data_IF_101858716922
#
_entry.id   IF_101858716922
#
_cell.length_a   1.000
_cell.length_b   1.000
_cell.length_c   1.000
_cell.angle_alpha   90.00
_cell.angle_beta   90.00
_cell.angle_gamma   90.00
#
_symmetry.space_group_name_H-M   'P 1'
#
loop_
_entity.id
_entity.type
_entity.pdbx_description
1 polymer ?
#
# COMPACT_ATOMS: atom_id res chain seq x y z
N UNK A 1 -27.45 11.01 -35.04
CA UNK A 1 -29.04 10.89 -35.31
C UNK A 1 -29.58 12.21 -34.98
N UNK A 2 -29.42 12.57 -33.85
CA UNK A 2 -30.07 13.67 -33.65
C UNK A 2 -29.60 15.01 -34.09
N UNK A 3 -27.82 15.20 -34.46
CA UNK A 3 -27.40 16.07 -35.02
C UNK A 3 -27.35 16.16 -36.51
N UNK A 4 -27.92 14.98 -37.08
CA UNK A 4 -28.08 14.58 -38.66
C UNK A 4 -29.52 15.47 -38.71
N UNK A 5 -30.65 14.99 -37.67
CA UNK A 5 -32.05 15.46 -37.94
C UNK A 5 -31.89 16.88 -37.73
N UNK A 6 -31.40 17.75 -36.47
CA UNK A 6 -31.57 18.76 -36.55
C UNK A 6 -30.64 19.44 -37.83
N UNK A 7 -29.57 19.25 -38.69
CA UNK A 7 -29.13 19.52 -40.10
C UNK A 7 -30.25 19.14 -41.06
N UNK A 8 -31.14 18.07 -41.22
CA UNK A 8 -32.16 17.98 -42.02
C UNK A 8 -33.06 19.35 -41.48
N UNK A 9 -33.74 19.53 -40.61
CA UNK A 9 -34.54 20.27 -40.33
C UNK A 9 -34.28 21.77 -41.28
N UNK A 10 -32.63 22.27 -40.75
CA UNK A 10 -32.47 23.41 -41.63
C UNK A 10 -32.34 23.53 -43.31
N UNK A 11 -31.53 22.25 -43.67
CA UNK A 11 -31.33 22.21 -45.04
C UNK A 11 -32.72 21.78 -45.74
N UNK A 12 -34.02 21.22 -45.43
CA UNK A 12 -34.83 20.64 -46.31
C UNK A 12 -36.30 21.14 -45.32
N UNK A 13 -36.05 22.27 -45.34
CA UNK A 13 -37.59 22.60 -44.18
C UNK A 13 -38.74 22.50 -45.27
N UNK A 14 -38.61 22.34 -46.58
CA UNK A 14 -40.11 21.47 -46.71
C UNK A 14 -40.59 20.26 -46.64
N UNK A 15 -39.57 19.69 -46.85
CA UNK A 15 -39.88 18.49 -45.90
C UNK A 15 -40.70 17.79 -44.88
N UNK A 16 -40.18 19.10 -43.88
CA UNK A 16 -41.13 18.96 -42.76
C UNK A 16 -42.12 19.40 -42.25
N UNK A 17 -42.77 20.89 -43.39
CA UNK A 17 -43.59 21.87 -43.00
C UNK A 17 -43.73 22.36 -42.21
N UNK A 18 -42.61 22.85 -41.13
CA UNK A 18 -42.43 23.37 -39.77
C UNK A 18 -42.29 24.64 -39.78
N UNK A 19 -43.50 25.88 -38.85
CA UNK A 19 -43.41 27.10 -39.36
C UNK A 19 -42.39 28.03 -38.34
N UNK A 20 -41.58 28.58 -38.55
CA UNK A 20 -40.07 29.05 -38.17
C UNK A 20 -40.17 29.00 -37.00
N UNK A 21 -40.91 29.30 -35.88
CA UNK A 21 -41.14 29.26 -34.40
C UNK A 21 -40.93 27.67 -34.12
N UNK A 22 -41.70 26.89 -34.76
CA UNK A 22 -41.58 25.10 -34.13
C UNK A 22 -40.09 24.95 -35.15
N UNK A 23 -39.93 25.34 -35.68
CA UNK A 23 -38.44 24.52 -36.32
C UNK A 23 -37.27 24.95 -35.10
N UNK A 24 -36.93 26.16 -34.73
CA UNK A 24 -36.13 26.59 -33.39
C UNK A 24 -36.43 25.52 -32.21
N UNK A 25 -37.53 25.51 -31.63
CA UNK A 25 -38.05 24.83 -30.41
C UNK A 25 -37.87 23.00 -31.20
N UNK A 26 -37.98 22.44 -31.93
CA UNK A 26 -37.49 21.09 -32.13
C UNK A 26 -35.98 21.05 -31.92
N UNK A 27 -35.55 22.31 -32.79
CA UNK A 27 -33.84 22.35 -33.00
C UNK A 27 -33.43 22.11 -31.68
N UNK A 28 -34.06 23.03 -30.87
CA UNK A 28 -33.65 22.85 -29.57
C UNK A 28 -33.83 22.08 -28.70
N UNK A 29 -34.85 21.23 -28.51
CA UNK A 29 -35.45 19.87 -28.03
C UNK A 29 -34.30 18.95 -28.30
N UNK A 30 -34.37 18.61 -29.77
CA UNK A 30 -33.02 17.86 -30.29
C UNK A 30 -31.64 17.75 -29.99
N UNK A 31 -31.37 19.21 -29.99
CA UNK A 31 -29.86 19.16 -29.56
C UNK A 31 -29.47 19.19 -28.12
N UNK A 32 -30.75 19.62 -27.12
CA UNK A 32 -30.47 19.05 -26.26
C UNK A 32 -30.22 17.33 -25.77
N UNK A 33 -31.29 16.73 -26.77
CA UNK A 33 -31.25 15.17 -26.57
C UNK A 33 -29.70 15.23 -27.27
N UNK A 34 -29.07 15.70 -28.28
CA UNK A 34 -28.30 15.88 -28.67
C UNK A 34 -27.12 15.16 -27.65
N UNK A 35 -26.60 16.51 -26.89
CA UNK A 35 -26.07 16.85 -25.33
C UNK A 35 -26.15 15.81 -24.78
N UNK A 36 -27.49 15.05 -24.78
CA UNK A 36 -27.30 13.85 -23.39
C UNK A 36 -26.60 12.61 -24.26
N UNK A 37 -27.02 12.33 -25.32
CA UNK A 37 -26.63 11.25 -25.98
C UNK A 37 -25.46 11.51 -26.19
N UNK A 38 -24.59 12.42 -26.53
CA UNK A 38 -23.09 12.75 -26.80
C UNK A 38 -22.11 12.53 -25.23
N UNK A 39 -22.50 13.04 -24.58
CA UNK A 39 -21.97 13.09 -22.87
C UNK A 39 -22.57 11.07 -22.84
N UNK A 40 -23.36 10.66 -22.88
CA UNK A 40 -23.38 9.04 -22.69
C UNK A 40 -22.28 8.65 -23.27
N UNK A 41 -21.97 8.92 -24.79
CA UNK A 41 -21.09 8.85 -25.51
C UNK A 41 -19.84 8.60 -25.05
N UNK A 42 -19.24 9.77 -24.68
CA UNK A 42 -17.75 10.26 -24.05
C UNK A 42 -17.86 9.01 -22.59
N UNK A 43 -18.68 8.80 -21.58
CA UNK A 43 -18.91 8.47 -20.86
C UNK A 43 -18.77 6.63 -21.09
N UNK A 44 -19.07 6.29 -22.00
CA UNK A 44 -18.42 5.23 -22.52
C UNK A 44 -17.47 4.84 -22.85
N UNK A 45 -16.90 5.71 -23.50
CA UNK A 45 -15.41 5.98 -24.14
C UNK A 45 -14.53 6.18 -23.28
N UNK A 46 -14.92 6.98 -22.27
CA UNK A 46 -13.90 7.03 -21.21
C UNK A 46 -13.62 5.15 -19.93
N UNK A 47 -15.19 4.97 -19.99
CA UNK A 47 -14.77 3.56 -19.64
C UNK A 47 -14.43 2.43 -20.03
N UNK A 48 -14.66 2.67 -21.49
CA UNK A 48 -13.89 1.57 -22.25
C UNK A 48 -12.17 1.69 -22.02
N UNK A 49 -11.82 2.99 -22.05
CA UNK A 49 -10.11 3.88 -21.76
C UNK A 49 -9.62 2.74 -20.61
N UNK A 50 -10.48 3.20 -19.69
CA UNK A 50 -10.36 2.48 -18.29
C UNK A 50 -10.24 1.39 -17.87
N UNK A 51 -10.78 0.88 -18.92
CA UNK A 51 -10.34 -1.16 -19.00
C UNK A 51 -9.64 -1.55 -19.35
N UNK A 52 -8.70 -0.69 -19.77
CA UNK A 52 -7.42 -1.40 -20.74
C UNK A 52 -6.17 -0.13 -19.98
N UNK A 53 -6.75 0.77 -19.29
CA UNK A 53 -5.74 1.48 -18.71
C UNK A 53 -5.59 0.70 -16.75
N UNK A 54 -4.33 1.61 -15.96
CA UNK A 54 -4.14 1.20 -14.85
C UNK A 54 -3.79 2.62 -14.54
N UNK A 55 -4.39 3.47 -13.56
CA UNK A 55 -3.87 4.84 -12.90
C UNK A 55 -2.77 4.37 -11.99
N UNK A 56 -1.84 5.20 -12.77
CA UNK A 56 -0.54 5.23 -12.18
C UNK A 56 -0.79 6.40 -10.44
N UNK A 57 -0.18 5.96 -9.55
CA UNK A 57 -0.67 7.02 -8.86
C UNK A 57 0.56 7.07 -7.61
N UNK A 58 0.89 8.07 -7.43
CA UNK A 58 2.65 8.48 -6.63
C UNK A 58 1.97 10.03 -5.91
N UNK A 59 2.56 9.80 -4.57
CA UNK A 59 2.48 10.96 -3.41
C UNK A 59 3.91 10.84 -3.20
N UNK A 60 4.72 12.10 -2.81
CA UNK A 60 5.68 12.43 -2.14
C UNK A 60 4.85 11.69 -0.71
N UNK A 61 6.11 11.45 0.26
CA UNK A 61 5.88 11.87 1.52
C UNK A 61 5.14 12.98 2.33
N UNK A 62 5.74 14.01 1.92
CA UNK A 62 5.67 14.96 2.65
C UNK A 62 3.89 15.73 2.38
N UNK A 63 3.36 15.46 1.32
CA UNK A 63 2.00 15.31 0.30
C UNK A 63 0.97 14.33 1.17
N UNK A 64 1.38 13.33 1.97
CA UNK A 64 1.02 12.79 2.81
C UNK A 64 -0.42 13.29 3.36
N UNK A 65 -1.47 13.24 3.25
CA UNK A 65 -2.53 13.46 4.17
C UNK A 65 -2.77 13.05 5.58
N UNK A 66 -2.50 13.51 6.47
CA UNK A 66 -2.92 13.16 7.96
C UNK A 66 -4.02 13.55 8.39
N UNK A 67 -4.62 13.00 8.59
CA UNK A 67 -6.09 13.23 9.63
C UNK A 67 -6.07 13.31 11.28
N UNK A 68 -6.92 13.32 11.30
CA UNK A 68 -6.72 13.10 13.08
C UNK A 68 -7.65 11.94 13.59
N UNK A 69 -8.79 11.63 12.86
CA UNK A 69 -10.03 10.84 12.98
C UNK A 69 -10.14 9.84 11.86
N UNK A 70 -9.46 9.86 10.85
CA UNK A 70 -9.49 8.49 9.59
C UNK A 70 -7.65 8.47 9.08
N UNK A 71 -7.70 7.32 8.50
CA UNK A 71 -6.37 7.02 8.08
C UNK A 71 -7.31 6.06 6.41
N UNK A 72 -6.02 6.99 5.55
CA UNK A 72 -5.98 7.23 4.23
C UNK A 72 -4.94 5.53 3.87
N UNK A 73 -5.90 5.07 2.77
CA UNK A 73 -5.49 3.88 2.62
C UNK A 73 -4.65 3.53 1.00
N UNK A 74 -5.14 5.35 0.29
CA UNK A 74 -4.95 5.26 -1.31
C UNK A 74 -6.22 5.41 -1.82
N UNK A 75 -6.26 5.28 -3.24
CA UNK A 75 -7.44 5.82 -3.99
C UNK A 75 -7.96 4.67 -4.24
N UNK A 76 -9.55 4.76 -4.42
CA UNK A 76 -9.84 3.40 -5.00
C UNK A 76 -11.73 3.95 -4.64
N UNK A 77 -12.30 2.83 -4.81
CA UNK A 77 -14.03 3.29 -4.86
C UNK A 77 -14.59 2.02 -3.97
N UNK A 78 -15.74 2.46 -3.84
CA UNK A 78 -16.76 1.44 -3.13
C UNK A 78 -17.29 0.24 -4.25
N UNK A 79 -16.83 -0.67 -4.14
CA UNK A 79 -17.71 -1.52 -4.76
C UNK A 79 -19.27 -1.76 -4.89
N UNK A 80 -20.02 -1.64 -5.71
CA UNK A 80 -21.29 -1.49 -5.47
C UNK A 80 -21.79 -2.82 -6.60
N UNK A 81 -22.92 -3.64 -6.84
CA UNK A 81 -23.29 -4.58 -7.66
C UNK A 81 -23.00 -4.16 -8.89
N UNK A 82 -23.60 -3.29 -9.47
CA UNK A 82 -22.95 -2.36 -10.92
C UNK A 82 -21.60 -2.90 -11.40
N UNK A 83 -20.58 -3.03 -10.13
CA UNK A 83 -19.08 -3.01 -10.43
C UNK A 83 -18.69 -4.27 -10.73
N UNK A 84 -19.49 -5.09 -9.61
CA UNK A 84 -19.66 -6.83 -9.99
C UNK A 84 -19.88 -7.08 -11.21
N UNK A 85 -21.25 -6.49 -11.71
CA UNK A 85 -21.48 -6.90 -13.17
C UNK A 85 -20.61 -6.60 -14.39
N UNK A 86 -20.36 -5.61 -14.08
CA UNK A 86 -19.08 -4.48 -14.87
C UNK A 86 -18.10 -5.93 -15.24
N UNK A 87 -17.25 -5.88 -14.22
CA UNK A 87 -16.13 -7.02 -14.12
C UNK A 87 -16.64 -8.76 -14.65
N UNK A 88 -17.65 -8.67 -14.47
CA UNK A 88 -18.65 -10.24 -14.73
C UNK A 88 -18.45 -10.16 -16.55
N UNK A 89 -19.03 -9.08 -16.62
CA UNK A 89 -19.32 -8.72 -18.30
C UNK A 89 -17.84 -8.62 -18.93
N UNK A 90 -16.96 -8.19 -18.66
CA UNK A 90 -15.68 -7.40 -18.82
C UNK A 90 -14.83 -9.02 -19.02
N UNK A 91 -15.47 -10.13 -18.42
CA UNK A 91 -14.83 -11.23 -18.78
C UNK A 91 -15.58 -12.23 -19.81
N UNK A 92 -16.69 -12.09 -19.97
CA UNK A 92 -17.10 -12.77 -21.54
C UNK A 92 -16.68 -12.80 -22.59
N UNK A 93 -16.36 -13.45 -23.41
CA UNK A 93 -15.96 -13.33 -24.80
C UNK A 93 -16.18 -12.76 -25.73
N UNK A 94 -17.62 -12.05 -26.05
CA UNK A 94 -18.14 -10.88 -26.35
C UNK A 94 -17.12 -9.67 -25.90
N UNK A 95 -16.75 -9.84 -24.88
CA UNK A 95 -16.23 -8.39 -24.15
C UNK A 95 -14.77 -7.84 -24.51
N UNK A 96 -13.89 -9.61 -25.41
CA UNK A 96 -12.65 -9.45 -25.84
C UNK A 96 -12.29 -8.40 -26.36
N UNK A 97 -12.93 -7.39 -27.71
CA UNK A 97 -12.63 -6.80 -28.25
C UNK A 97 -12.53 -5.18 -27.42
N UNK A 98 -13.43 -5.16 -26.51
CA UNK A 98 -12.96 -4.25 -25.69
C UNK A 98 -11.69 -4.01 -24.41
N UNK A 99 -11.41 -5.41 -24.28
CA UNK A 99 -10.29 -5.74 -22.79
C UNK A 99 -8.92 -5.97 -23.12
N UNK A 100 -8.89 -6.16 -25.05
CA UNK A 100 -7.79 -6.38 -25.62
C UNK A 100 -6.95 -5.09 -25.95
N UNK A 101 -5.78 -5.00 -25.88
CA UNK A 101 -5.26 -4.18 -26.55
C UNK A 101 -4.92 -3.66 -27.54
N UNK A 102 -5.08 -2.70 -28.80
CA UNK A 102 -4.94 -2.86 -29.67
C UNK A 102 -3.90 -3.14 -30.56
N UNK A 103 -3.82 -3.87 -31.92
CA UNK A 103 -3.16 -4.06 -32.80
C UNK A 103 -1.67 -2.67 -32.62
N UNK A 104 -2.05 -1.86 -32.95
CA UNK A 104 -0.88 -0.65 -32.67
C UNK A 104 -0.08 -0.35 -31.34
N UNK A 105 -0.86 -1.63 -30.48
CA UNK A 105 -0.50 -1.19 -28.94
C UNK A 105 1.04 -2.59 -28.98
N UNK A 106 0.01 -3.22 -29.29
CA UNK A 106 1.59 -4.90 -29.59
C UNK A 106 2.22 -4.43 -31.02
N UNK A 107 2.01 -3.76 -32.30
CA UNK A 107 2.99 -2.64 -32.79
C UNK A 107 4.18 -2.11 -32.23
N UNK A 108 3.67 -1.33 -31.51
CA UNK A 108 4.83 -0.48 -30.62
C UNK A 108 5.54 -1.21 -29.36
N UNK A 109 4.82 -1.95 -28.64
CA UNK A 109 5.73 -3.37 -28.00
C UNK A 109 6.66 -3.63 -28.57
N UNK A 110 6.60 -3.95 -29.78
CA UNK A 110 7.43 -4.88 -31.19
C UNK A 110 8.82 -4.07 -31.26
N UNK A 111 8.34 -2.57 -31.43
CA UNK A 111 8.99 -1.23 -32.07
C UNK A 111 9.94 -0.92 -30.30
N UNK A 112 9.58 -1.04 -29.40
CA UNK A 112 10.44 -1.02 -28.56
C UNK A 112 11.16 -1.95 -28.01
N UNK A 113 11.04 -3.19 -28.83
CA UNK A 113 12.34 -4.16 -28.39
C UNK A 113 13.01 -4.22 -29.35
N UNK A 114 12.72 -4.35 -30.41
CA UNK A 114 13.66 -3.85 -31.74
C UNK A 114 14.77 -2.52 -31.63
N UNK A 115 13.68 -1.63 -30.88
CA UNK A 115 15.26 -0.05 -31.05
C UNK A 115 15.24 0.11 -29.57
N UNK A 116 15.42 -0.88 -28.88
CA UNK A 116 16.10 -0.71 -27.58
C UNK A 116 17.73 0.23 -27.41
N UNK A 117 17.44 1.81 -26.38
CA UNK A 117 18.61 2.16 -26.48
C UNK A 117 17.99 3.57 -27.37
N UNK A 118 17.24 3.77 -28.43
CA UNK A 118 17.36 4.56 -29.88
C UNK A 118 15.96 5.44 -29.23
N UNK A 119 15.67 6.48 -30.13
CA UNK A 119 14.95 7.55 -29.74
C UNK A 119 13.26 7.46 -30.38
N UNK A 120 12.86 6.14 -30.69
CA UNK A 120 12.05 5.09 -30.96
C UNK A 120 11.42 4.28 -29.99
N UNK A 121 11.69 3.95 -29.46
CA UNK A 121 12.01 3.41 -27.78
C UNK A 121 11.57 4.50 -26.47
N UNK A 122 11.87 5.10 -26.69
CA UNK A 122 11.62 6.28 -26.14
C UNK A 122 10.29 6.90 -26.32
N UNK A 123 10.33 7.22 -27.61
CA UNK A 123 8.62 7.79 -27.90
C UNK A 123 7.41 6.55 -27.78
N UNK A 124 7.47 5.77 -27.53
CA UNK A 124 6.65 4.72 -27.59
C UNK A 124 6.24 4.37 -26.16
N UNK A 125 7.76 4.47 -25.10
CA UNK A 125 7.73 4.40 -23.90
C UNK A 125 7.11 5.36 -23.26
N UNK A 126 6.84 6.30 -23.75
CA UNK A 126 6.56 7.69 -23.04
C UNK A 126 7.97 8.62 -22.21
N UNK A 127 9.44 8.19 -22.44
CA UNK A 127 10.37 8.61 -21.72
C UNK A 127 10.76 10.15 -22.76
N UNK A 128 11.79 10.64 -22.09
CA UNK A 128 12.32 11.31 -22.92
C UNK A 128 13.36 10.74 -23.91
N UNK A 129 12.87 11.79 -25.23
CA UNK A 129 13.17 11.54 -26.18
C UNK A 129 14.51 11.94 -26.75
N UNK A 130 14.78 13.61 -26.67
CA UNK A 130 15.57 14.70 -26.53
C UNK A 130 16.13 14.29 -25.17
N UNK A 131 17.30 14.28 -24.72
CA UNK A 131 17.92 14.39 -24.23
C UNK A 131 18.81 15.69 -23.66
N UNK A 132 19.06 16.44 -24.63
CA UNK A 132 18.68 18.22 -24.23
C UNK A 132 18.62 18.43 -23.07
N UNK A 133 19.04 19.45 -21.93
CA UNK A 133 18.68 19.97 -21.03
C UNK A 133 18.21 21.49 -21.59
N UNK A 134 17.06 21.83 -21.80
CA UNK A 134 16.25 23.35 -21.59
C UNK A 134 15.16 23.63 -21.96
N UNK A 135 14.38 24.66 -21.39
CA UNK A 135 12.74 24.55 -21.66
C UNK A 135 11.97 24.36 -23.06
N UNK A 136 12.58 24.32 -24.47
CA UNK A 136 12.60 24.12 -25.43
C UNK A 136 12.00 22.60 -25.61
N UNK A 137 13.21 22.01 -25.48
CA UNK A 137 13.21 20.51 -25.04
C UNK A 137 12.49 19.94 -24.90
N UNK A 138 12.06 19.94 -23.40
CA UNK A 138 11.25 19.78 -22.45
C UNK A 138 9.63 19.73 -22.87
N UNK A 139 9.39 21.42 -23.53
CA UNK A 139 8.26 21.29 -24.20
C UNK A 139 7.73 20.56 -25.59
N UNK A 140 9.05 20.28 -26.32
CA UNK A 140 8.78 18.78 -27.53
C UNK A 140 8.49 17.49 -26.87
N UNK A 141 9.33 17.00 -25.75
CA UNK A 141 9.18 15.80 -25.17
C UNK A 141 7.91 15.95 -24.45
N UNK A 142 7.42 17.03 -24.03
CA UNK A 142 6.13 16.85 -23.55
C UNK A 142 4.81 16.97 -24.62
N UNK A 143 5.29 17.26 -25.72
CA UNK A 143 3.93 17.20 -26.74
C UNK A 143 4.46 15.94 -27.27
N UNK A 144 5.57 15.12 -27.90
CA UNK A 144 5.94 13.88 -28.30
C UNK A 144 5.16 13.15 -26.98
N UNK A 145 5.36 13.09 -25.53
CA UNK A 145 4.46 12.41 -24.83
C UNK A 145 2.96 12.32 -24.94
N UNK A 146 2.64 13.14 -25.32
CA UNK A 146 1.21 13.68 -25.12
C UNK A 146 0.16 13.34 -26.54
N UNK A 147 1.03 12.88 -27.51
CA UNK A 147 0.68 12.54 -29.04
C UNK A 147 1.20 10.97 -28.87
N UNK A 148 1.87 10.49 -28.03
CA UNK A 148 1.86 8.90 -28.18
C UNK A 148 0.19 8.06 -27.95
N UNK A 149 -0.25 7.63 -28.80
CA UNK A 149 -2.09 7.06 -27.72
C UNK A 149 -1.87 5.75 -27.25
N UNK A 150 -0.56 4.92 -27.12
CA UNK A 150 -0.37 3.63 -26.68
C UNK A 150 0.86 3.34 -25.88
N UNK A 151 0.52 4.36 -24.40
CA UNK A 151 1.77 4.36 -23.72
C UNK A 151 1.94 2.99 -23.09
N UNK A 152 2.93 2.41 -22.80
CA UNK A 152 3.17 1.26 -21.43
C UNK A 152 2.34 1.13 -20.27
N UNK A 153 1.84 0.45 -20.21
CA UNK A 153 1.27 0.05 -18.45
C UNK A 153 2.14 0.66 -17.58
N UNK A 154 1.81 1.41 -16.56
CA UNK A 154 2.79 0.83 -15.36
C UNK A 154 3.06 -0.22 -14.64
N UNK A 155 4.71 0.19 -14.30
CA UNK A 155 4.89 -1.33 -13.71
C UNK A 155 4.70 -1.51 -12.16
N UNK A 156 3.03 -1.01 -12.21
CA UNK A 156 2.69 -1.34 -10.54
C UNK A 156 1.86 -3.18 -10.74
N UNK A 157 1.63 -3.86 -12.04
CA UNK A 157 0.88 -4.89 -11.83
C UNK A 157 -0.75 -5.15 -12.16
N UNK A 158 -1.51 -5.83 -11.18
CA UNK A 158 -2.76 -5.91 -11.31
C UNK A 158 -3.51 -6.09 -12.71
N UNK A 159 -5.08 -6.34 -12.55
CA UNK A 159 -5.75 -6.50 -13.43
C UNK A 159 -6.53 -4.68 -13.87
N UNK A 160 -6.35 -4.56 -15.03
CA UNK A 160 -6.20 -3.26 -15.33
C UNK A 160 -8.71 -3.11 -15.29
N UNK A 161 -8.93 -4.47 -15.55
CA UNK A 161 -10.25 -4.51 -15.79
C UNK A 161 -11.06 -4.18 -14.13
N UNK A 162 -10.50 -5.29 -12.96
CA UNK A 162 -10.37 -4.76 -11.64
C UNK A 162 -10.52 -3.68 -11.01
N UNK A 163 -10.23 -2.39 -11.64
CA UNK A 163 -9.90 -1.03 -11.58
C UNK A 163 -10.74 -0.13 -12.30
N UNK A 164 -10.57 -0.58 -14.00
CA UNK A 164 -11.20 -0.16 -14.80
C UNK A 164 -12.76 -0.11 -14.84
N UNK A 165 -13.51 -1.16 -13.76
CA UNK A 165 -14.79 -1.30 -13.61
C UNK A 165 -15.66 0.11 -12.47
N UNK A 166 -15.00 0.64 -11.97
CA UNK A 166 -15.16 1.79 -11.37
C UNK A 166 -14.28 3.44 -11.12
N UNK A 167 -13.47 3.00 -12.48
CA UNK A 167 -12.15 4.37 -12.26
C UNK A 167 -13.22 5.58 -12.44
N UNK A 168 -14.18 5.71 -12.39
CA UNK A 168 -14.98 7.18 -12.52
C UNK A 168 -15.24 7.24 -11.27
N UNK A 169 -15.51 6.24 -10.38
CA UNK A 169 -16.23 6.60 -9.00
C UNK A 169 -15.04 6.43 -7.65
N UNK A 170 -13.62 6.56 -8.26
CA UNK A 170 -12.36 6.74 -7.78
C UNK A 170 -12.51 7.71 -6.64
N UNK A 171 -11.94 7.58 -5.36
CA UNK A 171 -11.84 8.50 -4.37
C UNK A 171 -11.07 7.99 -3.48
N UNK A 172 -10.85 8.84 -2.36
CA UNK A 172 -10.11 8.58 -1.26
C UNK A 172 -10.26 7.12 -0.11
N UNK A 173 -9.79 6.57 -0.55
CA UNK A 173 -10.39 5.16 0.72
C UNK A 173 -9.73 5.56 2.02
N UNK A 174 -10.94 5.70 3.13
CA UNK A 174 -10.39 6.61 4.16
C UNK A 174 -11.07 5.53 5.43
N UNK A 175 -10.37 4.84 6.61
CA UNK A 175 -10.75 3.90 7.08
C UNK A 175 -10.61 5.24 8.55
N UNK A 176 -11.86 4.73 9.11
CA UNK A 176 -12.26 5.24 10.48
C UNK A 176 -11.43 5.06 11.78
N UNK A 177 -10.96 6.01 12.44
CA UNK A 177 -9.81 5.61 13.59
C UNK A 177 -10.62 4.46 14.53
N UNK A 178 -11.78 4.88 14.81
CA UNK A 178 -12.63 3.74 15.48
C UNK A 178 -12.66 1.83 15.07
N UNK A 179 -12.56 1.86 13.66
CA UNK A 179 -12.34 0.40 13.30
C UNK A 179 -11.03 -0.08 13.50
N UNK A 180 -9.99 0.42 13.56
CA UNK A 180 -8.58 0.07 14.13
C UNK A 180 -8.63 -0.50 15.34
N UNK A 181 -9.53 -0.41 16.41
CA UNK A 181 -9.96 -1.63 17.65
C UNK A 181 -10.22 -2.72 16.84
N UNK A 182 -10.76 -3.08 16.05
CA UNK A 182 -11.02 -4.30 14.84
C UNK A 182 -9.68 -5.28 14.50
N UNK A 183 -8.46 -4.46 14.60
CA UNK A 183 -7.48 -4.82 13.71
C UNK A 183 -7.70 -5.46 12.26
N UNK A 184 -6.59 -5.20 11.79
CA UNK A 184 -6.13 -5.11 10.22
C UNK A 184 -5.30 -6.28 10.01
N UNK A 185 -5.98 -7.41 8.83
CA UNK A 185 -5.50 -8.20 8.46
C UNK A 185 -4.82 -7.94 6.80
N UNK A 186 -4.14 -7.82 6.21
CA UNK A 186 -3.34 -7.14 5.19
C UNK A 186 -2.50 -8.99 4.42
N UNK A 187 -3.46 -8.96 3.56
CA UNK A 187 -3.04 -10.33 2.56
C UNK A 187 -2.38 -10.01 0.83
N UNK A 188 -1.91 -10.84 0.39
CA UNK A 188 -1.50 -10.53 -0.59
C UNK A 188 0.41 -11.53 -1.06
N UNK A 189 0.34 -11.56 -1.73
CA UNK A 189 2.04 -12.31 -2.61
C UNK A 189 3.32 -10.68 -2.34
N UNK A 190 4.42 -11.97 -2.75
CA UNK A 190 5.38 -10.76 -2.86
C UNK A 190 4.97 -9.88 -3.99
N UNK A 191 5.52 -8.54 -4.07
CA UNK A 191 5.72 -7.28 -5.04
C UNK A 191 3.95 -6.68 -5.01
N UNK A 192 2.80 -7.26 -4.31
CA UNK A 192 1.55 -6.67 -4.82
C UNK A 192 1.33 -5.25 -3.71
N UNK A 193 2.42 -4.81 -3.36
CA UNK A 193 2.61 -3.43 -2.17
C UNK A 193 2.21 -3.37 -0.84
N UNK A 194 2.19 -4.90 -0.36
CA UNK A 194 2.06 -4.44 1.24
C UNK A 194 3.13 -4.06 2.18
N UNK A 195 4.63 -3.74 1.76
CA UNK A 195 5.05 -2.58 2.22
C UNK A 195 4.96 -1.30 2.05
N UNK A 196 4.39 -0.81 0.59
CA UNK A 196 3.89 0.22 0.60
C UNK A 196 2.62 0.69 1.15
N UNK A 197 1.99 -0.04 1.66
CA UNK A 197 0.93 0.09 2.19
C UNK A 197 0.97 0.00 3.70
N UNK A 198 1.83 -0.57 3.94
CA UNK A 198 2.70 -0.73 5.71
C UNK A 198 3.65 0.91 5.58
N UNK A 199 3.76 1.95 4.65
CA UNK A 199 4.46 2.21 4.81
C UNK A 199 3.47 3.94 4.59
N UNK A 200 2.43 3.55 3.81
CA UNK A 200 1.57 4.97 4.00
C UNK A 200 1.03 4.77 5.41
N UNK A 201 0.92 3.70 6.11
CA UNK A 201 -0.31 3.55 7.56
C UNK A 201 0.54 4.25 8.22
N UNK A 202 2.12 3.27 8.31
CA UNK A 202 3.49 3.61 9.26
C UNK A 202 3.70 5.47 9.17
N UNK A 203 3.74 5.65 8.25
CA UNK A 203 4.17 7.64 7.82
C UNK A 203 2.82 8.43 8.52
N UNK A 204 1.78 8.06 8.47
CA UNK A 204 0.63 8.99 8.77
C UNK A 204 0.38 8.68 10.44
N UNK A 205 0.62 7.24 11.11
CA UNK A 205 0.70 7.39 12.56
C UNK A 205 1.61 8.48 13.13
N UNK A 206 3.17 7.73 12.71
CA UNK A 206 4.06 9.18 12.91
C UNK A 206 4.12 10.34 13.02
N UNK A 207 3.25 10.85 11.79
CA UNK A 207 2.67 12.39 11.85
C UNK A 207 1.69 12.54 12.71
N UNK A 208 1.01 11.73 12.94
CA UNK A 208 0.08 12.40 13.80
C UNK A 208 -0.18 11.86 15.61
N UNK A 209 1.19 11.73 15.95
CA UNK A 209 1.66 11.58 16.86
C UNK A 209 1.98 9.92 17.49
N UNK A 210 1.20 8.92 16.91
CA UNK A 210 0.83 7.99 17.67
C UNK A 210 2.13 7.14 17.87
N UNK A 211 2.32 6.22 18.51
CA UNK A 211 2.73 5.68 18.76
C UNK A 211 3.03 4.12 17.97
N UNK A 212 4.59 3.61 17.27
CA UNK A 212 4.50 2.99 15.89
C UNK A 212 5.17 1.77 16.89
N UNK A 213 5.01 0.81 16.56
CA UNK A 213 5.58 -0.76 17.01
C UNK A 213 5.84 -1.37 15.59
N UNK A 214 6.56 -1.33 14.67
CA UNK A 214 7.05 -1.70 13.63
C UNK A 214 8.44 -3.13 13.78
N UNK A 215 7.56 -4.94 13.14
CA UNK A 215 8.21 -5.73 13.46
C UNK A 215 8.71 -6.43 11.73
N UNK A 216 9.73 -6.25 11.16
CA UNK A 216 10.16 -6.17 10.36
C UNK A 216 11.42 -7.28 9.87
N UNK A 217 10.61 -8.79 9.68
CA UNK A 217 11.78 -10.03 9.76
C UNK A 217 12.50 -9.86 8.36
N UNK A 218 12.19 -8.43 7.31
CA UNK A 218 12.79 -8.99 5.92
C UNK A 218 14.10 -7.59 6.30
N UNK A 219 13.95 -6.95 7.00
CA UNK A 219 15.04 -5.94 7.03
C UNK A 219 15.29 -4.93 5.86
N UNK A 220 13.81 -4.73 5.79
CA UNK A 220 13.83 -3.54 4.74
C UNK A 220 14.71 -2.07 5.23
N UNK A 221 15.89 -1.91 4.72
CA UNK A 221 16.22 -0.26 4.67
C UNK A 221 15.64 0.68 4.35
N UNK A 222 14.59 0.58 3.34
CA UNK A 222 13.62 1.69 2.91
C UNK A 222 12.33 2.05 4.02
N UNK A 223 11.85 1.06 4.78
CA UNK A 223 10.80 1.09 5.76
C UNK A 223 11.95 1.65 7.17
N UNK A 224 12.72 1.02 7.31
CA UNK A 224 13.59 1.88 8.30
C UNK A 224 13.98 3.48 8.19
N UNK A 225 14.79 3.21 7.18
CA UNK A 225 14.87 5.08 6.49
C UNK A 225 13.56 6.27 6.66
N UNK A 226 12.14 5.49 6.36
CA UNK A 226 10.85 5.61 5.87
C UNK A 226 10.73 6.59 7.71
N UNK A 227 10.69 5.60 8.24
CA UNK A 227 10.62 5.58 9.59
C UNK A 227 11.07 6.55 10.56
N UNK A 228 12.46 6.64 10.33
CA UNK A 228 13.45 7.69 11.14
C UNK A 228 13.21 9.07 10.06
N UNK A 229 13.05 9.20 8.71
CA UNK A 229 13.12 10.53 8.21
C UNK A 229 11.23 11.11 8.89
N UNK A 230 10.66 10.30 8.76
CA UNK A 230 9.26 10.86 9.55
C UNK A 230 9.38 11.14 10.88
N UNK A 231 10.14 10.35 11.79
CA UNK A 231 9.88 11.00 13.28
C UNK A 231 10.77 12.20 13.05
N UNK A 232 11.68 12.19 12.64
CA UNK A 232 12.33 12.94 12.48
C UNK A 232 11.96 14.82 12.16
N UNK A 233 10.88 14.52 11.16
CA UNK A 233 10.18 15.66 9.93
C UNK A 233 8.81 15.88 11.30
N UNK A 234 8.36 15.08 11.98
CA UNK A 234 8.22 14.89 13.71
C UNK A 234 8.32 15.23 14.68
N UNK A 235 9.72 16.07 14.36
CA UNK A 235 10.37 16.67 15.97
C UNK A 235 10.50 15.07 16.86
N UNK A 236 10.29 14.19 16.51
CA UNK A 236 10.39 13.02 17.51
C UNK A 236 11.62 11.83 17.21
N UNK A 237 12.85 12.40 16.86
CA UNK A 237 14.07 11.77 16.54
C UNK A 237 14.43 11.10 17.62
N UNK A 238 14.11 12.14 18.79
CA UNK A 238 14.66 11.40 20.20
C UNK A 238 14.06 10.01 20.88
N UNK A 239 13.01 9.86 19.80
CA UNK A 239 11.33 8.86 21.00
C UNK A 239 11.60 7.59 19.62
N UNK A 240 13.27 7.93 18.53
CA UNK A 240 13.01 6.68 17.76
C UNK A 240 13.91 5.67 17.86
N UNK A 241 13.71 4.58 18.49
CA UNK A 241 14.09 3.46 18.41
C UNK A 241 14.12 2.09 17.88
N UNK A 242 15.39 1.64 17.84
CA UNK A 242 15.91 0.17 16.68
C UNK A 242 16.20 -0.89 17.20
N UNK A 243 15.86 -2.10 17.24
CA UNK A 243 16.10 -3.28 17.98
C UNK A 243 16.68 -4.24 16.58
N UNK A 244 17.89 -4.36 16.35
CA UNK A 244 18.48 -5.01 15.11
C UNK A 244 19.39 -5.89 15.71
N UNK A 245 19.14 -7.12 15.38
CA UNK A 245 19.82 -8.55 15.65
C UNK A 245 21.52 -8.91 14.96
N UNK A 246 21.30 -8.01 13.59
CA UNK A 246 22.37 -7.89 13.35
C UNK A 246 23.57 -6.64 13.17
N UNK A 247 22.82 -5.91 14.04
CA UNK A 247 24.09 -4.58 14.07
C UNK A 247 23.39 -4.11 15.76
N UNK A 248 24.19 -4.66 16.60
CA UNK A 248 24.27 -5.20 18.06
C UNK A 248 24.52 -3.48 18.50
N UNK A 249 25.57 -3.23 18.20
CA UNK A 249 25.79 -1.76 18.50
C UNK A 249 25.58 -0.54 18.01
N UNK A 250 24.69 -0.58 17.23
CA UNK A 250 23.48 0.51 16.53
C UNK A 250 22.29 0.14 16.95
N UNK A 251 21.75 -0.86 17.49
CA UNK A 251 20.84 -1.59 17.91
C UNK A 251 20.85 -1.06 19.61
N UNK A 252 19.39 -0.82 20.04
CA UNK A 252 18.58 -0.52 21.21
C UNK A 252 19.04 -1.59 21.82
N UNK A 253 19.31 -1.83 23.37
CA UNK A 253 19.44 -2.78 24.76
C UNK A 253 17.92 -3.13 24.84
N UNK A 254 17.46 -4.32 24.13
CA UNK A 254 16.54 -4.91 25.23
C UNK A 254 16.98 -6.50 25.96
N UNK A 255 15.95 -6.39 27.01
CA UNK A 255 16.26 -7.62 28.19
C UNK A 255 14.80 -8.45 28.19
N UNK A 256 14.31 -9.42 27.60
CA UNK A 256 13.00 -9.95 27.37
C UNK A 256 12.76 -10.09 29.40
N UNK A 257 13.84 -10.57 30.26
CA UNK A 257 14.03 -10.94 31.66
C UNK A 257 14.39 -9.87 32.65
N UNK A 258 14.97 -8.75 32.37
CA UNK A 258 15.92 -8.27 33.20
C UNK A 258 14.58 -6.99 34.14
N UNK A 259 13.39 -6.45 33.34
CA UNK A 259 12.29 -5.75 33.62
C UNK A 259 11.36 -6.83 33.85
N UNK A 260 10.53 -6.91 35.51
CA UNK A 260 9.51 -7.57 35.67
C UNK A 260 8.88 -6.83 37.29
N UNK A 261 7.31 -6.88 37.16
CA UNK A 261 6.95 -6.56 38.13
C UNK A 261 6.58 -7.73 39.47
N UNK A 262 6.99 -8.86 39.08
CA UNK A 262 6.89 -9.87 40.03
C UNK A 262 8.36 -10.96 39.19
N UNK A 263 8.69 -11.44 39.72
CA UNK A 263 10.02 -12.41 39.67
C UNK A 263 9.85 -13.33 38.89
N UNK A 264 8.69 -13.84 38.98
CA UNK A 264 7.90 -15.10 38.69
C UNK A 264 7.55 -15.04 37.25
N UNK A 265 7.48 -13.65 36.43
CA UNK A 265 7.30 -13.58 35.33
C UNK A 265 8.56 -13.73 34.46
N UNK A 266 9.72 -13.99 35.35
CA UNK A 266 11.23 -14.35 34.26
C UNK A 266 10.95 -15.58 34.13
N UNK A 267 10.34 -16.96 34.59
CA UNK A 267 10.49 -17.54 34.70
C UNK A 267 9.30 -18.00 33.61
N UNK A 268 8.00 -17.36 33.51
CA UNK A 268 7.14 -17.69 32.68
C UNK A 268 7.48 -17.12 31.13
N UNK A 269 8.27 -15.97 31.11
CA UNK A 269 8.97 -15.61 30.03
C UNK A 269 9.75 -16.54 29.03
N UNK A 270 10.78 -17.26 30.09
CA UNK A 270 11.63 -18.38 29.43
C UNK A 270 10.68 -19.36 29.28
N UNK A 271 10.20 -20.13 30.22
CA UNK A 271 9.22 -21.41 29.95
C UNK A 271 8.30 -21.65 29.36
N UNK A 272 7.97 -20.07 28.99
CA UNK A 272 6.14 -20.20 28.17
C UNK A 272 6.94 -20.00 26.30
N UNK A 273 8.25 -20.67 26.06
CA UNK A 273 8.73 -20.99 24.41
C UNK A 273 8.52 -22.27 24.72
N UNK A 274 8.47 -23.43 25.52
CA UNK A 274 8.49 -24.54 25.57
C UNK A 274 6.97 -25.18 25.42
N UNK A 275 7.11 -26.26 24.54
CA UNK A 275 5.85 -26.81 24.30
C UNK A 275 4.55 -27.47 25.61
N UNK A 276 3.17 -26.69 25.29
CA UNK A 276 2.62 -27.12 26.83
C UNK A 276 2.05 -28.85 26.30
N UNK A 277 1.80 -29.37 25.76
CA UNK A 277 1.29 -30.32 25.24
C UNK A 277 1.78 -31.71 25.67
N UNK A 278 0.69 -32.67 26.39
CA UNK A 278 1.25 -33.95 26.50
C UNK A 278 2.19 -34.27 27.78
N UNK A 279 3.14 -35.43 27.59
CA UNK A 279 4.43 -35.34 28.37
C UNK A 279 5.39 -34.43 28.94
N UNK A 280 5.21 -32.96 27.81
CA UNK A 280 6.50 -31.65 27.70
C UNK A 280 5.28 -30.82 28.84
N UNK A 281 4.53 -31.30 29.21
CA UNK A 281 3.71 -30.10 30.30
C UNK A 281 4.48 -30.50 31.41
N UNK A 282 4.70 -31.37 32.25
CA UNK A 282 6.04 -31.74 33.16
C UNK A 282 6.96 -31.16 32.97
N UNK A 283 7.60 -31.64 31.98
CA UNK A 283 8.91 -31.15 31.37
C UNK A 283 9.15 -29.24 31.89
N UNK A 284 7.76 -28.40 31.08
CA UNK A 284 7.65 -27.29 31.17
C UNK A 284 7.25 -26.87 32.68
N UNK A 285 6.65 -27.21 33.24
CA UNK A 285 6.27 -26.82 34.76
C UNK A 285 8.08 -26.95 35.32
N UNK A 286 8.23 -28.29 35.23
CA UNK A 286 9.97 -28.44 36.08
C UNK A 286 10.82 -27.01 35.14
N UNK A 287 10.91 -26.86 34.30
CA UNK A 287 11.76 -25.83 33.45
C UNK A 287 11.34 -24.39 34.16
N UNK A 288 10.19 -24.36 34.13
CA UNK A 288 9.48 -22.84 34.65
C UNK A 288 9.92 -22.70 36.51
N UNK A 289 9.85 -24.13 37.40
CA UNK A 289 9.95 -23.84 38.45
C UNK A 289 11.66 -23.39 38.97
N UNK A 290 12.54 -24.43 38.23
CA UNK A 290 13.94 -24.18 38.15
C UNK A 290 14.62 -22.82 37.54
N UNK A 291 14.14 -22.12 36.54
CA UNK A 291 14.32 -20.87 36.49
C UNK A 291 14.02 -19.83 37.35
N UNK A 292 12.13 -20.40 38.11
CA UNK A 292 11.98 -19.27 39.00
C UNK A 292 12.95 -19.43 40.19
N UNK A 293 13.86 -20.47 40.46
CA UNK A 293 14.49 -20.39 41.58
C UNK A 293 15.69 -19.92 41.50
N UNK A 294 16.19 -19.67 40.08
CA UNK A 294 17.74 -19.31 39.92
C UNK A 294 17.60 -17.29 39.83
N UNK A 295 15.99 -16.92 39.30
CA UNK A 295 15.29 -15.49 39.34
C UNK A 295 15.83 -15.00 40.94
N UNK A 296 14.92 -16.03 41.72
CA UNK A 296 14.49 -15.30 43.20
C UNK A 296 15.86 -15.14 43.62
N UNK A 297 16.91 -16.13 43.86
CA UNK A 297 18.02 -16.13 44.10
C UNK A 297 18.75 -15.25 43.84
N UNK A 298 18.50 -14.73 42.54
CA UNK A 298 19.55 -13.85 41.75
C UNK A 298 19.01 -12.35 42.13
N UNK A 299 17.90 -12.38 42.22
CA UNK A 299 17.11 -10.88 42.87
C UNK A 299 17.65 -10.54 43.79
N UNK A 300 17.33 -11.90 44.86
CA UNK A 300 17.83 -11.40 46.22
C UNK A 300 19.31 -11.18 46.84
N UNK A 301 20.28 -11.84 45.69
CA UNK A 301 21.47 -11.42 45.61
C UNK A 301 21.97 -9.95 45.00
N UNK A 302 20.95 -8.93 44.97
CA UNK A 302 21.12 -7.94 43.99
C UNK A 302 21.33 -7.88 42.63
N UNK A 303 21.41 -8.92 41.92
CA UNK A 303 21.37 -9.26 40.45
C UNK A 303 20.80 -9.03 39.69
N UNK A 304 20.40 -8.60 38.70
CA UNK A 304 19.45 -8.58 37.57
C UNK A 304 19.39 -9.98 36.64
N UNK A 305 18.45 -10.83 36.90
CA UNK A 305 18.12 -11.88 35.48
C UNK A 305 18.94 -11.44 34.48
N UNK A 306 19.41 -12.37 33.49
CA UNK A 306 19.61 -12.19 32.30
C UNK A 306 19.35 -13.61 31.43
N UNK A 307 19.27 -13.76 30.69
CA UNK A 307 19.61 -14.92 29.97
C UNK A 307 20.71 -15.69 29.92
N UNK A 308 21.81 -14.83 29.98
CA UNK A 308 23.38 -15.42 30.11
C UNK A 308 23.44 -16.22 31.70
N UNK A 309 22.90 -15.21 32.73
CA UNK A 309 23.02 -15.97 33.97
C UNK A 309 22.12 -17.26 34.02
N UNK A 310 21.41 -16.91 33.79
CA UNK A 310 20.22 -18.47 33.53
C UNK A 310 20.67 -18.83 33.18
N UNK A 311 21.35 -19.17 31.70
CA UNK A 311 21.88 -19.69 30.97
C UNK A 311 22.72 -20.81 32.16
N UNK A 312 23.64 -19.97 32.34
CA UNK A 312 24.79 -20.27 33.48
C UNK A 312 24.74 -21.09 34.80
N UNK A 313 23.37 -20.53 35.48
CA UNK A 313 23.12 -21.10 36.64
C UNK A 313 22.16 -22.58 36.76
N UNK A 314 21.71 -22.49 35.06
CA UNK A 314 21.19 -23.84 35.05
C UNK A 314 21.98 -25.05 35.18
N UNK A 315 23.30 -24.92 34.88
CA UNK A 315 24.36 -25.78 34.83
C UNK A 315 25.17 -25.88 36.18
N UNK A 316 25.34 -24.67 36.65
CA UNK A 316 26.01 -23.97 37.81
C UNK A 316 25.60 -23.77 39.09
N UNK A 317 24.69 -24.46 39.07
CA UNK A 317 23.17 -24.13 40.06
C UNK A 317 24.49 -23.70 41.47
N UNK A 318 25.10 -24.93 42.21
CA UNK A 318 26.39 -25.06 43.29
C UNK A 318 26.73 -23.45 43.34
N UNK A 319 26.84 -22.92 42.51
CA UNK A 319 27.79 -21.58 42.53
C UNK A 319 26.92 -20.46 42.70
N UNK A 320 25.77 -20.69 42.85
CA UNK A 320 24.96 -19.29 42.55
C UNK A 320 24.51 -20.24 44.10
N UNK A 321 23.92 -20.81 44.34
CA UNK A 321 23.46 -21.45 45.98
C UNK A 321 24.64 -21.15 47.10
N UNK A 322 25.96 -21.35 47.09
CA UNK A 322 27.62 -20.93 47.90
C UNK A 322 27.29 -19.35 48.12
N UNK A 323 26.94 -18.56 46.57
CA UNK A 323 26.72 -17.15 46.85
C UNK A 323 25.80 -16.50 47.65
N UNK A 324 24.01 -17.22 47.55
CA UNK A 324 23.38 -17.04 47.94
C UNK A 324 23.49 -17.25 49.62
N UNK A 325 23.76 -18.47 50.17
CA UNK A 325 24.27 -18.63 51.57
C UNK A 325 25.39 -17.66 52.42
N UNK A 326 26.34 -17.00 51.66
CA UNK A 326 27.15 -16.18 52.20
C UNK A 326 26.43 -15.09 52.16
N UNK A 327 25.71 -14.30 51.35
CA UNK A 327 25.27 -13.60 51.52
C UNK A 327 23.84 -13.16 53.03
N UNK A 328 23.48 -14.36 53.35
CA UNK A 328 22.11 -14.49 53.92
C UNK A 328 23.08 -14.48 55.65
N UNK A 329 24.04 -15.21 55.36
CA UNK A 329 24.62 -14.98 56.77
C UNK A 329 25.80 -13.30 57.26
N UNK A 330 25.87 -12.72 55.86
CA UNK A 330 26.14 -11.30 56.22
C UNK A 330 25.32 -10.38 56.25
#
# INVERSE_FOLDING_TARGET
>A
MFALAIVMIWVLPELFLLPFWWRVAVTGLLFYFFLVRFKQGLDVLSYQKGLLQLPFWAMSSLDMPVYKNKLFLGKGFLVLPRHAQRLYDSRQIWAERYVTPSKLYHFARKMEARYEGHWIERFWTGSQVIKKAGRFYALVNLFLNSVNPVKPLPPVGGDTRMHGVGMEDETDCLLPMSARAGHTLVLGTTGVGKTRLAELIVTQDIRRGDVVFMFDPKGDADMLMRMYIEALRAGREDEFYIVHLGYPDQSGRYSPVGRFGRITEVATRVAGQLDGGGNSAAFKQFAWRFVNIIARALDALGRKPDMASIQRYVTAIDELYVSYCVKKTS
#
